data_IF_901222841477
#
_entry.id   IF_901222841477
#
_cell.length_a   1.000
_cell.length_b   1.000
_cell.length_c   1.000
_cell.angle_alpha   90.00
_cell.angle_beta   90.00
_cell.angle_gamma   90.00
#
_symmetry.space_group_name_H-M   'P 1'
#
loop_
_entity.id
_entity.type
_entity.pdbx_description
1 polymer ?
#
# COMPACT_ATOMS: atom_id res chain seq x y z
N UNK A 1 9.90 -11.92 -1.87
CA UNK A 1 9.09 -11.06 -1.53
C UNK A 1 9.70 -10.97 -0.10
N UNK A 2 9.62 -9.62 0.19
CA UNK A 2 9.57 -9.05 1.82
C UNK A 2 8.09 -9.28 2.56
N UNK A 3 8.95 -10.23 3.43
CA UNK A 3 7.78 -10.71 4.41
C UNK A 3 7.34 -9.57 5.29
N UNK A 4 7.98 -8.52 6.23
CA UNK A 4 7.77 -7.39 6.42
C UNK A 4 6.95 -6.92 6.12
N UNK A 5 7.12 -6.23 4.70
CA UNK A 5 6.32 -5.24 3.82
C UNK A 5 4.84 -5.78 3.40
N UNK A 6 5.03 -7.09 3.82
CA UNK A 6 3.74 -7.88 2.77
C UNK A 6 2.72 -7.65 3.97
N UNK A 7 3.64 -8.15 5.23
CA UNK A 7 2.56 -8.20 6.98
C UNK A 7 2.42 -6.98 7.43
N UNK A 8 3.15 -5.63 6.92
CA UNK A 8 3.02 -4.11 7.44
C UNK A 8 1.15 -3.66 6.45
N UNK A 9 1.48 -4.30 4.96
CA UNK A 9 0.41 -4.19 3.86
C UNK A 9 -0.74 -4.76 4.55
N UNK A 10 -0.70 -6.00 4.98
CA UNK A 10 -2.16 -6.51 5.59
C UNK A 10 -2.37 -6.23 6.85
N UNK A 11 -1.88 -5.56 7.40
CA UNK A 11 -1.75 -5.16 8.86
C UNK A 11 -2.65 -3.34 8.78
N UNK A 12 -2.77 -3.14 7.45
CA UNK A 12 -3.27 -1.65 7.08
C UNK A 12 -2.21 -0.80 6.95
N UNK A 13 -0.65 -1.05 7.15
CA UNK A 13 0.14 0.09 7.24
C UNK A 13 0.33 0.99 5.47
N UNK A 14 0.13 2.18 5.68
CA UNK A 14 0.42 2.76 4.14
C UNK A 14 1.95 3.02 3.55
N UNK A 15 2.42 3.01 3.05
CA UNK A 15 3.62 3.29 2.47
C UNK A 15 3.29 4.12 1.55
N UNK A 16 4.18 4.73 1.78
CA UNK A 16 3.96 6.44 0.39
C UNK A 16 5.19 7.59 0.32
N UNK A 17 5.11 8.34 -0.60
CA UNK A 17 5.78 9.34 -0.42
C UNK A 17 5.06 10.70 -0.65
N UNK A 18 4.99 11.71 0.35
CA UNK A 18 4.21 12.80 0.50
C UNK A 18 4.54 13.92 -0.71
N UNK A 19 5.62 13.92 -1.24
CA UNK A 19 6.30 14.74 -2.42
C UNK A 19 5.51 14.13 -3.76
N UNK A 20 5.68 13.28 -4.13
CA UNK A 20 5.28 12.56 -5.15
C UNK A 20 3.81 12.44 -4.96
N UNK A 21 3.76 11.93 -3.97
CA UNK A 21 1.91 11.64 -3.70
C UNK A 21 1.62 10.56 -4.34
N UNK A 22 2.11 9.53 -4.07
CA UNK A 22 2.18 7.95 -4.17
C UNK A 22 1.81 7.21 -2.67
N UNK A 23 0.87 6.43 -3.20
CA UNK A 23 1.02 5.55 -1.94
C UNK A 23 0.10 4.20 -2.40
N UNK A 24 0.57 3.40 -1.50
CA UNK A 24 0.30 2.01 -1.78
C UNK A 24 -0.46 1.31 -0.48
N UNK A 25 -1.34 0.44 -0.25
CA UNK A 25 -2.18 0.41 0.73
C UNK A 25 -3.03 -0.88 0.27
N UNK A 26 -3.51 -1.62 1.80
CA UNK A 26 -4.65 -2.42 1.53
C UNK A 26 -5.66 -2.09 1.95
N UNK A 27 -6.93 -1.84 0.96
CA UNK A 27 -7.95 -1.19 1.09
C UNK A 27 -9.24 -2.73 2.57
N UNK A 28 -9.67 -1.72 3.34
CA UNK A 28 -10.50 -2.57 4.18
C UNK A 28 -10.90 -3.63 3.88
N UNK A 29 -12.07 -3.86 2.54
CA UNK A 29 -12.39 -4.59 1.75
C UNK A 29 -12.23 -5.73 1.67
N UNK A 30 -10.50 -5.72 1.62
CA UNK A 30 -9.31 -7.15 1.03
C UNK A 30 -8.76 -7.53 2.40
N UNK A 31 -9.15 -7.18 3.80
CA UNK A 31 -9.18 -7.61 4.88
C UNK A 31 -9.20 -8.86 5.03
N UNK A 32 -8.21 -9.79 5.25
CA UNK A 32 -8.91 -11.43 5.29
C UNK A 32 -8.89 -12.20 4.22
N UNK A 33 -8.59 -11.78 3.20
CA UNK A 33 -8.76 -12.57 1.83
C UNK A 33 -7.59 -13.29 1.38
N UNK A 34 -7.99 -14.34 0.71
CA UNK A 34 -7.04 -15.26 0.13
C UNK A 34 -6.07 -15.04 -0.43
N UNK A 35 -6.39 -13.71 -1.47
CA UNK A 35 -5.78 -13.52 -2.36
C UNK A 35 -5.45 -11.55 -2.18
N UNK A 36 -5.33 -11.19 -1.55
CA UNK A 36 -5.63 -9.52 -1.56
C UNK A 36 -5.33 -8.31 -2.01
N UNK A 37 -6.07 -8.03 -2.61
CA UNK A 37 -5.79 -6.53 -3.89
C UNK A 37 -5.02 -5.44 -2.84
N UNK A 38 -4.35 -4.90 -2.94
CA UNK A 38 -3.55 -3.93 -2.71
C UNK A 38 -3.68 -2.46 -3.73
N UNK A 39 -4.15 -1.39 -3.25
CA UNK A 39 -4.28 -0.20 -4.21
C UNK A 39 -2.92 0.79 -4.24
N UNK A 40 -2.69 0.96 -5.44
CA UNK A 40 -1.38 1.72 -5.67
C UNK A 40 -1.80 3.14 -5.99
N UNK A 41 -1.87 4.31 -5.71
CA UNK A 41 -2.50 5.17 -5.82
C UNK A 41 -1.60 6.31 -6.32
N UNK A 42 -1.50 7.42 -7.36
CA UNK A 42 -0.53 8.35 -7.78
C UNK A 42 -1.81 9.30 -8.29
N UNK A 43 -1.24 10.81 -8.17
CA UNK A 43 -2.06 11.62 -8.34
C UNK A 43 -3.27 11.84 -8.87
N UNK A 44 -3.40 11.11 -10.56
CA UNK A 44 -4.78 11.07 -11.03
C UNK A 44 -4.88 9.42 -11.50
N UNK A 45 -4.75 8.81 -10.75
CA UNK A 45 -4.30 7.51 -10.97
C UNK A 45 -4.41 6.30 -9.86
N UNK A 46 -5.33 5.02 -9.89
CA UNK A 46 -5.46 4.10 -8.98
C UNK A 46 -4.78 2.91 -9.58
N UNK A 47 -4.41 1.86 -9.52
CA UNK A 47 -3.88 0.70 -9.98
C UNK A 47 -4.11 -0.19 -8.50
N UNK A 48 -4.73 -1.32 -9.53
CA UNK A 48 -4.67 -2.36 -8.42
C UNK A 48 -3.70 -3.73 -8.14
N UNK A 49 -3.13 -3.64 -7.07
CA UNK A 49 -2.03 -4.85 -7.65
C UNK A 49 -2.60 -6.09 -6.62
N UNK A 50 -1.40 -6.93 -6.89
CA UNK A 50 -1.34 -8.41 -6.05
C UNK A 50 -0.42 -8.03 -5.26
N UNK A 51 -0.23 -8.73 -4.04
CA UNK A 51 0.32 -8.49 -3.13
C UNK A 51 2.10 -8.44 -2.84
N UNK A 52 2.19 -9.06 -3.99
CA UNK A 52 3.88 -9.63 -4.63
C UNK A 52 3.96 -8.36 -4.83
N UNK A 53 3.44 -7.57 -6.18
CA UNK A 53 3.82 -6.46 -6.74
C UNK A 53 3.68 -5.32 -5.90
N UNK A 54 2.61 -5.00 -4.95
CA UNK A 54 2.41 -3.96 -4.19
C UNK A 54 4.12 -3.91 -3.45
N UNK A 55 4.57 -5.14 -2.40
CA UNK A 55 5.68 -5.29 -1.94
C UNK A 55 7.15 -4.84 -2.81
N UNK A 56 6.85 -5.14 -4.16
CA UNK A 56 7.99 -4.84 -5.09
C UNK A 56 7.35 -3.44 -5.21
N UNK A 57 6.60 -2.84 -5.73
CA UNK A 57 6.33 -1.63 -5.99
C UNK A 57 7.39 -1.06 -4.31
N UNK A 58 7.00 -1.21 -3.43
CA UNK A 58 7.41 -0.28 -2.37
C UNK A 58 9.05 -0.22 -2.27
N UNK A 59 9.32 -1.62 -2.30
CA UNK A 59 10.72 -1.76 -2.26
C UNK A 59 11.51 -0.88 -3.43
N UNK A 60 11.09 -0.69 -4.64
CA UNK A 60 11.54 -0.15 -5.58
C UNK A 60 11.78 1.29 -5.96
N UNK A 61 10.22 2.13 -5.52
CA UNK A 61 10.01 3.48 -5.49
C UNK A 61 10.38 3.47 -3.75
N UNK A 62 10.92 2.91 -3.10
CA UNK A 62 12.09 3.01 -1.75
C UNK A 62 10.64 3.61 -0.71
N UNK A 63 9.31 3.40 -0.80
CA UNK A 63 8.30 4.22 0.15
C UNK A 63 8.50 3.47 1.30
N UNK A 64 7.97 4.50 2.14
CA UNK A 64 8.34 5.02 4.07
C UNK A 64 6.75 4.44 4.31
N UNK A 65 6.50 4.02 5.13
CA UNK A 65 5.78 4.09 5.87
C UNK A 65 5.08 5.92 6.69
N UNK A 66 4.11 6.17 5.69
CA UNK A 66 3.24 7.09 5.55
C UNK A 66 1.76 7.59 5.97
N UNK A 67 1.57 8.82 6.32
CA UNK A 67 0.38 9.14 6.65
C UNK A 67 -0.49 9.34 5.44
N UNK A 68 -1.61 8.98 5.05
CA UNK A 68 -1.96 9.27 4.00
C UNK A 68 -3.26 10.98 4.09
N UNK A 69 -3.46 11.12 3.19
CA UNK A 69 -3.95 13.38 3.43
C UNK A 69 -5.72 12.42 3.45
N UNK A 70 -6.11 11.34 3.19
CA UNK A 70 -7.27 11.12 3.48
C UNK A 70 -7.70 9.70 4.55
N UNK A 71 -7.26 8.52 4.67
CA UNK A 71 -7.18 7.85 5.06
C UNK A 71 -6.71 8.02 6.46
N UNK A 72 -5.20 8.88 6.96
CA UNK A 72 -4.61 8.52 8.09
C UNK A 72 -3.62 7.83 8.11
N UNK A 73 -2.98 7.46 9.48
CA UNK A 73 -2.29 6.47 9.42
C UNK A 73 -2.35 4.86 9.27
N UNK A 74 -3.44 4.93 8.37
CA UNK A 74 -3.90 3.23 8.56
C UNK A 74 -5.04 3.40 7.05
N UNK A 75 -5.19 2.30 6.90
CA UNK A 75 -6.28 2.34 5.42
C UNK A 75 -7.37 1.35 6.03
N UNK A 76 -7.56 1.28 7.12
CA UNK A 76 -8.90 0.23 8.43
C UNK A 76 -8.24 0.41 9.59
#
# INVERSE_FOLDING_TARGET
>A
MSRVIAGKLLAGVIFGDGNTKEYIYLPAGEVGSSAPICIMESRDKQRDLVLEEAVAQVLRLSLKPARHPLLGNRSF
#
